data_IF_488028866175
#
_entry.id   IF_488028866175
#
_cell.length_a   1.000
_cell.length_b   1.000
_cell.length_c   1.000
_cell.angle_alpha   90.00
_cell.angle_beta   90.00
_cell.angle_gamma   90.00
#
_symmetry.space_group_name_H-M   'P 1'
#
loop_
_entity.id
_entity.type
_entity.pdbx_description
1 polymer ?
#
# COMPACT_ATOMS: atom_id res chain seq x y z
N UNK A 1 60.45 -17.54 -35.73
CA UNK A 1 60.24 -16.42 -36.21
C UNK A 1 58.75 -16.22 -34.58
N UNK A 2 58.75 -16.06 -33.72
CA UNK A 2 58.27 -15.78 -32.50
C UNK A 2 57.97 -14.90 -32.18
N UNK A 3 56.61 -13.42 -32.42
CA UNK A 3 55.71 -12.56 -31.90
C UNK A 3 55.69 -12.91 -30.46
N UNK A 4 55.90 -11.92 -29.58
CA UNK A 4 55.50 -11.62 -28.10
C UNK A 4 54.20 -10.64 -27.76
N UNK A 5 53.33 -10.94 -27.88
CA UNK A 5 52.42 -9.41 -27.81
C UNK A 5 52.24 -9.25 -26.34
N UNK A 6 52.87 -8.34 -25.81
CA UNK A 6 53.07 -7.88 -24.48
C UNK A 6 51.65 -7.48 -24.09
N UNK A 7 50.74 -7.58 -23.22
CA UNK A 7 49.54 -7.19 -22.65
C UNK A 7 49.97 -5.92 -21.46
N UNK A 8 49.90 -4.47 -21.58
CA UNK A 8 49.66 -3.92 -20.97
C UNK A 8 48.52 -4.33 -19.93
N UNK A 9 48.68 -3.95 -18.79
CA UNK A 9 47.19 -4.07 -17.90
C UNK A 9 47.49 -2.50 -17.30
N UNK A 10 46.23 -1.96 -17.70
CA UNK A 10 46.42 -0.35 -16.47
C UNK A 10 45.62 -0.70 -15.63
N UNK A 11 46.06 -0.56 -14.37
CA UNK A 11 45.14 -0.27 -13.70
C UNK A 11 44.79 0.68 -12.80
N UNK A 12 43.38 1.10 -13.19
CA UNK A 12 42.81 2.30 -12.78
C UNK A 12 42.39 2.56 -11.55
N UNK A 13 43.20 2.90 -10.42
CA UNK A 13 42.92 3.15 -8.81
C UNK A 13 41.49 4.28 -8.80
N UNK A 14 40.47 3.64 -8.00
CA UNK A 14 39.71 4.29 -7.66
C UNK A 14 40.01 5.77 -7.25
N UNK A 15 40.06 6.79 -7.32
CA UNK A 15 39.92 8.12 -6.27
C UNK A 15 38.37 7.88 -5.53
N UNK A 16 38.61 7.84 -4.08
CA UNK A 16 37.62 7.99 -3.43
C UNK A 16 37.72 9.76 -3.20
N UNK A 17 36.67 10.13 -3.86
CA UNK A 17 35.77 11.57 -3.37
C UNK A 17 35.65 11.57 -1.85
N UNK A 18 36.27 11.68 -1.07
CA UNK A 18 35.71 12.01 0.03
C UNK A 18 34.80 13.48 0.03
N UNK A 19 33.46 13.41 -0.15
CA UNK A 19 32.30 14.66 -0.15
C UNK A 19 32.16 14.60 1.44
N UNK A 20 33.48 16.04 1.87
CA UNK A 20 32.18 16.37 3.13
C UNK A 20 30.72 17.09 3.28
N UNK A 21 30.02 15.79 3.26
CA UNK A 21 28.75 16.40 3.91
C UNK A 21 28.49 17.29 4.58
N UNK A 22 28.08 18.19 4.73
CA UNK A 22 27.78 19.17 5.51
C UNK A 22 26.40 18.73 6.29
N UNK A 23 27.19 19.30 7.98
CA UNK A 23 25.79 18.26 9.20
C UNK A 23 24.75 19.78 8.91
N UNK A 24 24.02 20.05 7.63
CA UNK A 24 22.72 20.22 8.15
C UNK A 24 21.69 19.61 8.81
N UNK A 25 21.39 20.64 10.11
CA UNK A 25 19.96 19.88 10.68
C UNK A 25 19.12 19.46 9.94
N UNK A 26 18.71 17.71 10.11
CA UNK A 26 17.58 17.82 9.14
C UNK A 26 16.21 18.49 9.51
N UNK A 27 15.19 18.99 8.58
CA UNK A 27 14.17 19.75 9.17
C UNK A 27 13.31 19.05 10.22
N UNK A 28 12.75 19.41 11.17
CA UNK A 28 11.85 18.66 11.82
C UNK A 28 10.67 18.21 11.11
N UNK A 29 10.65 16.83 11.91
CA UNK A 29 9.43 16.69 11.09
C UNK A 29 7.86 17.45 11.35
N UNK A 30 7.13 17.15 10.04
CA UNK A 30 6.17 17.36 10.60
C UNK A 30 5.50 16.88 11.83
N UNK A 31 4.75 17.48 13.10
CA UNK A 31 4.60 16.58 14.20
C UNK A 31 3.34 15.54 13.62
N UNK A 32 3.23 14.77 14.08
CA UNK A 32 2.03 13.75 13.76
C UNK A 32 0.79 14.90 14.01
N UNK A 33 -0.39 15.12 13.66
CA UNK A 33 -1.34 15.17 13.83
C UNK A 33 -1.45 15.30 15.52
N UNK A 34 -1.83 16.29 16.17
CA UNK A 34 -2.43 16.34 17.99
C UNK A 34 -2.97 15.04 18.24
N UNK A 35 -2.47 14.09 19.31
CA UNK A 35 -3.08 13.18 20.05
C UNK A 35 -4.65 14.10 20.62
N UNK A 36 -6.06 13.65 20.19
CA UNK A 36 -6.93 13.84 21.04
C UNK A 36 -6.92 13.97 22.62
N UNK A 37 -6.53 15.37 23.20
CA UNK A 37 -6.10 15.18 24.25
C UNK A 37 -5.31 16.33 25.12
N UNK A 38 -3.98 16.56 24.12
CA UNK A 38 -3.49 17.09 24.93
C UNK A 38 -3.48 19.06 24.22
N UNK A 39 -4.29 19.63 24.90
CA UNK A 39 -4.29 21.23 25.08
C UNK A 39 -3.91 21.61 26.50
N UNK A 40 -2.72 21.71 26.59
CA UNK A 40 -1.54 23.09 27.46
C UNK A 40 -2.22 24.09 27.07
N UNK A 41 -2.92 24.73 28.29
CA UNK A 41 -3.38 26.21 27.94
C UNK A 41 -2.08 27.26 27.97
N UNK A 42 -2.00 27.90 27.21
CA UNK A 42 -1.75 29.69 27.27
C UNK A 42 -2.64 30.73 26.56
N UNK A 43 -3.48 31.31 27.83
CA UNK A 43 -4.49 32.82 27.35
C UNK A 43 -4.25 33.35 26.31
N UNK A 44 -4.90 33.80 25.42
CA UNK A 44 -5.09 34.89 24.91
C UNK A 44 -6.68 35.00 24.64
N UNK A 45 -7.27 36.08 24.39
CA UNK A 45 -8.29 36.57 24.26
C UNK A 45 -8.95 36.99 22.88
N UNK A 46 -9.99 36.28 22.60
CA UNK A 46 -11.41 36.73 21.70
C UNK A 46 -11.37 36.05 20.37
N UNK A 47 -12.46 35.18 20.54
CA UNK A 47 -12.91 34.75 18.98
C UNK A 47 -13.79 33.47 19.00
N UNK A 48 -15.14 33.38 19.00
CA UNK A 48 -15.56 31.48 18.85
C UNK A 48 -15.55 31.11 18.49
N UNK A 49 -14.16 30.40 18.41
CA UNK A 49 -14.26 29.08 17.12
C UNK A 49 -14.94 27.94 17.39
N UNK A 50 -15.81 27.66 17.31
CA UNK A 50 -16.76 26.47 17.26
C UNK A 50 -15.61 25.83 16.70
N UNK A 51 -15.08 24.29 17.08
CA UNK A 51 -14.00 23.45 16.55
C UNK A 51 -15.78 22.51 15.33
N UNK A 52 -14.52 23.30 13.99
CA UNK A 52 -15.38 22.58 13.22
C UNK A 52 -15.71 20.85 12.67
N UNK A 53 -16.24 20.06 13.48
CA UNK A 53 -16.61 18.96 13.35
C UNK A 53 -16.94 18.42 11.42
N UNK A 54 -15.83 17.73 10.86
CA UNK A 54 -15.92 17.51 9.80
C UNK A 54 -17.28 16.50 9.68
N UNK A 55 -17.89 15.98 8.38
CA UNK A 55 -18.75 15.00 8.48
C UNK A 55 -17.91 13.39 8.21
N UNK A 56 -16.62 13.11 8.51
CA UNK A 56 -15.97 12.05 8.85
C UNK A 56 -15.87 11.61 10.10
N UNK A 57 -15.28 12.75 10.90
CA UNK A 57 -15.94 12.74 12.18
C UNK A 57 -16.41 12.17 12.99
N UNK A 58 -18.13 12.26 12.73
CA UNK A 58 -19.24 11.16 12.57
C UNK A 58 -18.45 9.34 12.59
N UNK A 59 -18.16 9.49 11.48
CA UNK A 59 -17.39 8.01 11.51
C UNK A 59 -16.73 7.50 12.45
N UNK A 60 -16.15 8.14 13.29
CA UNK A 60 -14.98 7.52 14.66
C UNK A 60 -16.07 6.80 15.90
N UNK A 61 -15.45 5.71 15.60
CA UNK A 61 -15.71 5.01 16.80
C UNK A 61 -17.36 3.63 16.36
N UNK A 62 -17.01 4.18 14.83
CA UNK A 62 -17.99 2.77 14.25
C UNK A 62 -17.60 1.45 13.56
N UNK A 63 -17.68 0.66 14.47
CA UNK A 63 -17.08 -0.44 13.72
C UNK A 63 -18.07 -0.99 12.60
N UNK A 64 -18.07 -1.83 11.13
CA UNK A 64 -18.83 -1.39 10.29
C UNK A 64 -18.10 -2.73 9.55
N UNK A 65 -19.53 -3.71 9.28
CA UNK A 65 -18.74 -5.05 8.41
C UNK A 65 -19.99 -5.25 7.31
N UNK A 66 -19.55 -5.42 6.05
CA UNK A 66 -19.83 -5.59 5.30
C UNK A 66 -20.92 -6.27 5.29
N UNK A 67 -22.29 -6.18 4.40
CA UNK A 67 -23.09 -7.08 4.33
C UNK A 67 -24.17 -6.67 3.53
N UNK A 68 -25.67 -7.96 3.30
CA UNK A 68 -26.70 -7.34 2.45
C UNK A 68 -26.32 -8.15 0.96
N UNK A 69 -26.41 -7.87 0.10
CA UNK A 69 -26.61 -8.50 -1.47
C UNK A 69 -25.48 -8.75 -2.06
N UNK A 70 -24.60 -9.77 -2.60
CA UNK A 70 -23.65 -9.20 -2.95
C UNK A 70 -22.20 -9.87 -1.93
N UNK A 71 -22.78 -9.90 -0.73
CA UNK A 71 -21.20 -10.08 0.08
C UNK A 71 -21.57 -11.69 0.46
N UNK A 72 -20.65 -12.08 0.51
CA UNK A 72 -20.62 -13.64 0.98
C UNK A 72 -19.30 -13.58 2.14
N UNK A 73 -19.29 -14.43 3.17
CA UNK A 73 -18.32 -14.29 4.58
C UNK A 73 -18.01 -15.83 4.95
N UNK A 74 -16.69 -15.75 5.01
CA UNK A 74 -16.01 -17.13 5.27
C UNK A 74 -15.20 -16.77 6.70
N UNK A 75 -15.37 -17.46 7.79
CA UNK A 75 -14.11 -17.59 8.86
C UNK A 75 -13.27 -18.51 8.33
N UNK A 76 -11.56 -18.14 8.08
CA UNK A 76 -10.64 -19.30 7.56
C UNK A 76 -10.52 -19.50 8.93
N UNK A 77 -9.54 -19.29 9.95
CA UNK A 77 -9.20 -19.24 11.44
C UNK A 77 -10.07 -18.44 12.27
N UNK A 78 -9.90 -18.57 13.54
CA UNK A 78 -10.05 -17.66 14.91
C UNK A 78 -9.43 -16.57 14.49
N UNK A 79 -10.03 -15.62 14.52
CA UNK A 79 -9.92 -13.86 14.09
C UNK A 79 -9.20 -13.55 13.00
N UNK A 80 -9.38 -14.28 12.13
CA UNK A 80 -9.31 -14.47 10.23
C UNK A 80 -10.59 -14.89 9.71
N UNK A 81 -10.85 -13.53 8.85
CA UNK A 81 -13.02 -13.66 8.26
C UNK A 81 -11.76 -13.15 6.82
N UNK A 82 -12.39 -14.28 5.78
CA UNK A 82 -12.54 -13.71 3.98
C UNK A 82 -13.67 -13.31 3.78
N UNK A 83 -13.93 -12.50 3.32
CA UNK A 83 -15.13 -11.42 2.36
C UNK A 83 -15.24 -11.27 0.94
N UNK A 84 -15.99 -11.96 0.03
CA UNK A 84 -16.06 -11.57 -1.18
C UNK A 84 -17.20 -10.82 -1.34
N UNK A 85 -17.53 -9.92 -2.44
CA UNK A 85 -18.54 -8.99 -3.02
C UNK A 85 -18.71 -9.37 -4.16
N UNK A 86 -19.90 -9.88 -5.02
CA UNK A 86 -19.74 -10.21 -6.30
C UNK A 86 -21.11 -9.25 -6.87
N UNK A 87 -21.25 -8.25 -7.86
CA UNK A 87 -22.49 -7.76 -7.61
C UNK A 87 -22.45 -6.17 -8.32
N UNK A 88 -23.48 -5.75 -8.61
CA UNK A 88 -23.20 -3.69 -8.67
C UNK A 88 -23.37 -3.21 -7.07
N UNK A 89 -22.10 -2.84 -7.22
CA UNK A 89 -21.86 -1.86 -6.05
C UNK A 89 -22.59 -0.84 -6.13
N UNK A 90 -23.37 -0.40 -4.96
CA UNK A 90 -23.95 0.76 -4.75
C UNK A 90 -23.60 2.00 -4.39
N UNK A 91 -22.09 2.30 -3.86
CA UNK A 91 -20.94 3.26 -4.32
C UNK A 91 -20.92 3.58 -5.66
N UNK A 92 -20.11 2.76 -6.54
CA UNK A 92 -19.68 2.98 -8.22
C UNK A 92 -20.88 2.68 -8.72
N UNK A 93 -22.06 2.01 -8.91
CA UNK A 93 -23.23 2.26 -9.47
C UNK A 93 -22.76 1.06 -10.60
N UNK A 94 -21.46 0.11 -10.42
CA UNK A 94 -21.12 -0.83 -11.48
C UNK A 94 -20.52 -2.09 -10.84
N UNK A 95 -20.85 -3.16 -11.74
CA UNK A 95 -20.38 -4.70 -11.47
C UNK A 95 -18.69 -4.39 -10.98
N UNK A 96 -18.92 -4.86 -9.75
CA UNK A 96 -17.61 -5.14 -8.68
C UNK A 96 -17.50 -6.22 -8.41
N UNK A 97 -16.13 -6.91 -8.63
CA UNK A 97 -15.38 -8.22 -7.75
C UNK A 97 -14.53 -7.45 -6.59
N UNK A 98 -14.40 -7.47 -5.12
CA UNK A 98 -13.78 -7.30 -4.01
C UNK A 98 -13.62 -8.12 -3.29
N UNK A 99 -12.79 -8.78 -2.60
CA UNK A 99 -11.48 -9.73 -1.97
C UNK A 99 -10.98 -9.06 -0.41
N UNK A 100 -11.85 -9.44 0.60
CA UNK A 100 -10.99 -8.99 1.64
C UNK A 100 -10.57 -9.97 2.76
N UNK A 101 -9.56 -10.02 3.40
CA UNK A 101 -9.16 -11.12 4.61
C UNK A 101 -9.32 -9.65 5.76
N UNK A 102 -9.96 -9.75 6.52
CA UNK A 102 -10.06 -8.92 7.83
C UNK A 102 -9.32 -9.75 9.04
N UNK A 103 -7.98 -9.22 9.57
CA UNK A 103 -7.22 -9.85 10.50
C UNK A 103 -7.49 -9.14 11.60
N UNK A 104 -8.13 -9.88 12.99
CA UNK A 104 -8.26 -9.47 14.45
C UNK A 104 -6.60 -9.43 14.46
N UNK A 105 -6.08 -8.24 14.60
CA UNK A 105 -4.54 -8.04 15.17
C UNK A 105 -4.05 -8.35 17.11
N UNK A 106 -5.55 -8.51 17.65
CA UNK A 106 -5.85 -8.68 19.01
C UNK A 106 -5.31 -10.30 19.68
N UNK A 107 -5.55 -11.10 18.39
CA UNK A 107 -5.05 -12.66 18.22
C UNK A 107 -3.60 -12.75 18.93
N UNK A 108 -3.18 -13.74 19.39
CA UNK A 108 -1.67 -13.71 19.25
C UNK A 108 -1.25 -14.51 18.75
N UNK A 109 -1.88 -15.44 18.17
CA UNK A 109 -1.77 -16.65 17.13
C UNK A 109 -1.24 -16.44 15.32
N UNK A 110 -1.28 -15.13 15.36
CA UNK A 110 -1.31 -14.94 13.83
C UNK A 110 0.18 -13.50 13.82
N UNK A 111 0.96 -13.71 13.05
CA UNK A 111 1.59 -12.23 12.55
C UNK A 111 1.37 -11.74 10.79
N UNK A 112 1.86 -10.59 10.77
CA UNK A 112 1.40 -9.98 9.50
C UNK A 112 2.96 -9.76 9.30
N UNK A 113 3.34 -9.76 8.13
CA UNK A 113 4.24 -9.85 7.39
C UNK A 113 4.86 -9.17 6.24
N UNK A 114 5.56 -8.60 6.11
CA UNK A 114 6.11 -7.79 4.63
C UNK A 114 7.31 -8.83 3.92
N UNK A 115 7.46 -9.40 2.26
CA UNK A 115 8.73 -9.96 2.26
C UNK A 115 8.85 -9.20 0.95
N UNK A 116 10.32 -9.04 0.86
CA UNK A 116 10.44 -9.07 -0.47
C UNK A 116 11.72 -9.69 -1.32
N UNK A 117 11.30 -10.15 -2.63
CA UNK A 117 11.73 -10.88 -3.39
C UNK A 117 12.92 -10.58 -4.74
N UNK A 118 13.89 -10.55 -4.51
CA UNK A 118 14.94 -9.95 -5.59
C UNK A 118 14.50 -10.61 -7.43
N UNK A 119 14.38 -12.28 -7.01
CA UNK A 119 13.99 -12.61 -8.22
C UNK A 119 12.73 -12.52 -8.71
N UNK A 120 11.50 -11.68 -7.92
CA UNK A 120 10.04 -11.74 -8.09
C UNK A 120 9.48 -13.16 -7.72
N UNK A 121 8.45 -12.85 -7.44
CA UNK A 121 7.64 -14.47 -7.29
C UNK A 121 5.75 -14.15 -7.70
N UNK A 122 4.92 -14.72 -7.52
CA UNK A 122 3.81 -15.40 -7.44
C UNK A 122 3.32 -15.20 -6.18
N UNK A 123 2.26 -14.67 -5.92
CA UNK A 123 1.45 -14.70 -5.01
C UNK A 123 1.23 -16.11 -4.03
N UNK A 124 0.58 -17.34 -4.82
CA UNK A 124 0.52 -18.35 -4.67
C UNK A 124 1.93 -19.23 -4.07
N UNK A 125 2.85 -18.92 -4.53
CA UNK A 125 4.65 -19.06 -5.13
C UNK A 125 4.73 -18.61 -3.31
N UNK A 126 4.90 -17.63 -2.76
CA UNK A 126 5.19 -17.20 -1.64
C UNK A 126 3.87 -17.84 -0.58
N UNK A 127 2.62 -18.22 -0.83
CA UNK A 127 1.95 -18.47 0.34
C UNK A 127 2.34 -20.11 0.70
N UNK A 128 2.56 -20.71 -0.58
CA UNK A 128 3.61 -22.20 -0.30
C UNK A 128 4.47 -22.16 0.25
N UNK A 129 5.53 -21.40 -0.01
CA UNK A 129 7.12 -20.87 0.97
C UNK A 129 6.92 -20.61 1.95
N UNK A 130 5.98 -19.67 2.34
CA UNK A 130 5.59 -19.24 4.07
C UNK A 130 4.90 -19.86 4.86
N UNK A 131 4.10 -20.75 4.37
CA UNK A 131 3.04 -21.66 4.62
C UNK A 131 2.00 -20.63 5.10
N UNK A 132 1.91 -19.63 4.26
CA UNK A 132 0.95 -18.56 4.90
C UNK A 132 -0.72 -18.44 4.96
N UNK A 133 -1.40 -17.88 5.19
CA UNK A 133 -2.76 -18.16 5.59
C UNK A 133 -3.55 -17.48 4.56
N UNK A 134 -2.44 -16.29 4.39
CA UNK A 134 -2.89 -15.33 3.48
C UNK A 134 -1.95 -15.14 2.62
N UNK A 135 -1.77 -14.46 1.50
CA UNK A 135 -0.84 -13.77 0.66
C UNK A 135 -1.05 -12.50 -0.02
N UNK A 136 -1.21 -11.22 -0.20
CA UNK A 136 -1.49 -10.78 -0.87
C UNK A 136 -0.12 -9.90 -1.71
N UNK A 137 -0.05 -9.09 -2.80
CA UNK A 137 0.47 -8.26 -3.81
C UNK A 137 0.90 -7.19 -2.81
N UNK A 138 2.20 -6.03 -2.59
CA UNK A 138 2.14 -4.91 -1.96
C UNK A 138 2.82 -3.68 -2.57
N UNK A 139 3.75 -3.72 -2.45
CA UNK A 139 4.13 -2.36 -2.99
C UNK A 139 4.48 -2.18 -4.64
N UNK A 140 5.04 -1.01 -4.74
CA UNK A 140 5.02 -0.54 -6.36
C UNK A 140 6.58 -0.71 -6.66
N UNK A 141 7.51 -1.87 -6.61
CA UNK A 141 8.42 -2.30 -7.27
C UNK A 141 9.45 -1.56 -6.78
N UNK A 142 9.98 -1.03 -7.95
CA UNK A 142 11.23 0.17 -7.72
C UNK A 142 11.01 2.00 -7.62
N UNK A 143 9.58 1.74 -7.62
CA UNK A 143 9.03 2.80 -8.07
C UNK A 143 8.60 3.84 -6.25
N UNK A 144 8.94 2.93 -5.23
CA UNK A 144 8.84 3.09 -3.74
C UNK A 144 9.79 3.98 -3.46
N UNK A 145 10.06 4.85 -2.84
CA UNK A 145 11.13 5.43 -1.90
C UNK A 145 11.79 4.57 -1.09
N UNK A 146 10.39 3.54 -0.08
CA UNK A 146 11.04 3.09 1.16
C UNK A 146 10.90 1.87 1.20
N UNK A 147 11.78 0.49 0.96
CA UNK A 147 11.20 -0.69 1.25
C UNK A 147 12.35 -1.41 2.32
N UNK A 148 11.81 -1.56 3.74
CA UNK A 148 12.75 -2.00 4.68
C UNK A 148 11.88 -2.99 5.29
N UNK A 149 12.76 -4.24 5.27
CA UNK A 149 12.48 -5.49 5.69
C UNK A 149 13.44 -6.47 6.75
N UNK A 150 12.31 -6.81 7.71
CA UNK A 150 13.46 -7.25 8.97
C UNK A 150 14.38 -6.64 9.23
N UNK A 151 14.22 -5.50 9.57
CA UNK A 151 15.33 -4.27 10.11
C UNK A 151 16.33 -3.94 9.21
N UNK A 152 16.49 -4.67 7.86
CA UNK A 152 17.19 -4.37 6.44
C UNK A 152 16.42 -2.97 5.87
N UNK A 153 17.23 -1.95 5.69
CA UNK A 153 16.60 -1.44 4.31
C UNK A 153 16.93 -1.62 3.22
N UNK A 154 15.92 -2.83 2.53
CA UNK A 154 16.41 -3.89 1.42
C UNK A 154 16.30 -2.73 0.16
N UNK A 155 15.28 -1.39 -0.43
CA UNK A 155 15.43 -0.88 -1.18
C UNK A 155 15.25 0.84 -0.46
N UNK A 156 16.44 1.23 -1.12
CA UNK A 156 15.93 3.03 -1.00
C UNK A 156 15.53 3.98 -2.34
N UNK A 157 15.38 4.43 -2.70
CA UNK A 157 15.21 5.41 -3.80
C UNK A 157 16.77 5.88 -4.03
N UNK A 158 17.83 6.31 -4.55
CA UNK A 158 19.03 7.09 -5.07
C UNK A 158 18.40 8.27 -5.51
N UNK A 159 19.12 9.25 -4.69
CA UNK A 159 18.98 10.91 -4.91
C UNK A 159 19.36 10.90 -6.47
N UNK A 160 20.31 10.05 -7.27
CA UNK A 160 20.21 10.66 -8.60
C UNK A 160 18.80 10.21 -8.99
N UNK A 161 17.97 9.79 -9.03
CA UNK A 161 16.97 8.77 -9.90
C UNK A 161 16.09 10.16 -9.49
N UNK A 162 15.68 11.11 -8.14
CA UNK A 162 14.76 12.33 -7.95
C UNK A 162 14.86 13.29 -8.93
N UNK A 163 13.80 13.03 -9.78
CA UNK A 163 13.44 14.57 -10.65
C UNK A 163 13.80 14.26 -12.18
N UNK A 164 14.55 12.91 -11.97
CA UNK A 164 15.24 12.54 -13.70
C UNK A 164 14.44 11.57 -14.44
N UNK A 165 13.92 10.89 -13.89
CA UNK A 165 13.31 9.33 -13.81
C UNK A 165 11.86 9.25 -14.42
N UNK A 166 11.14 10.11 -14.11
CA UNK A 166 9.99 10.23 -14.13
C UNK A 166 8.53 9.74 -13.17
N UNK A 167 9.55 8.96 -11.81
CA UNK A 167 9.10 8.68 -10.90
C UNK A 167 8.24 9.69 -10.63
N UNK A 168 6.59 9.66 -10.27
CA UNK A 168 6.13 10.75 -10.31
C UNK A 168 5.76 10.93 -8.41
N UNK A 169 6.01 12.29 -7.89
CA UNK A 169 6.34 12.52 -6.48
C UNK A 169 4.77 12.02 -5.43
N UNK A 170 3.82 11.73 -6.27
CA UNK A 170 2.18 11.34 -5.60
C UNK A 170 2.60 9.59 -5.19
N UNK A 171 3.50 8.62 -5.93
CA UNK A 171 3.56 7.63 -5.83
C UNK A 171 3.84 7.11 -4.18
N UNK A 172 4.15 8.08 -3.24
CA UNK A 172 5.34 7.81 -2.14
C UNK A 172 4.48 8.45 -1.31
N UNK A 173 2.97 8.89 -1.03
CA UNK A 173 2.74 9.40 -0.36
C UNK A 173 2.11 9.38 0.89
N UNK A 174 2.26 7.85 1.22
CA UNK A 174 1.90 7.59 2.61
C UNK A 174 2.80 5.95 3.09
N UNK A 175 2.62 5.60 4.14
CA UNK A 175 3.43 4.22 4.37
C UNK A 175 3.19 3.77 5.19
N UNK A 176 2.90 2.25 4.84
CA UNK A 176 2.40 1.27 6.29
C UNK A 176 4.08 0.56 7.15
N UNK A 177 3.75 0.51 8.10
CA UNK A 177 5.37 0.29 9.61
C UNK A 177 4.58 -1.08 9.83
N UNK A 178 5.20 -2.25 10.16
CA UNK A 178 4.91 -3.10 10.80
C UNK A 178 5.94 -3.75 11.80
N UNK A 179 5.54 -3.43 13.13
CA UNK A 179 6.57 -3.57 14.11
C UNK A 179 6.03 -5.11 14.89
N UNK A 180 7.12 -5.88 14.82
CA UNK A 180 6.25 -7.49 15.93
C UNK A 180 4.81 -7.50 14.83
N UNK A 181 4.10 -8.49 15.76
CA UNK A 181 3.02 -9.68 15.31
C UNK A 181 1.79 -8.52 15.55
N UNK A 182 1.57 -7.47 16.10
CA UNK A 182 -0.02 -6.99 16.26
C UNK A 182 0.25 -4.99 15.64
N UNK A 183 1.88 -4.69 15.75
CA UNK A 183 1.55 -3.53 15.62
C UNK A 183 1.64 -2.83 14.00
N UNK A 184 1.07 -2.34 13.78
CA UNK A 184 0.42 -2.31 12.06
C UNK A 184 0.23 -0.89 12.58
N UNK A 185 1.01 0.18 11.96
CA UNK A 185 0.97 1.42 11.59
C UNK A 185 0.60 2.58 10.31
N UNK A 186 0.09 3.59 10.05
CA UNK A 186 0.21 4.40 9.13
C UNK A 186 0.55 5.14 9.40
N UNK A 187 1.50 6.09 8.21
CA UNK A 187 1.82 7.58 8.58
C UNK A 187 2.30 8.18 7.10
N UNK A 188 1.47 9.46 6.65
CA UNK A 188 1.45 10.26 6.07
C UNK A 188 2.67 11.20 5.47
N UNK A 189 3.73 10.10 5.73
CA UNK A 189 4.75 11.13 5.73
C UNK A 189 5.03 12.08 4.43
N UNK A 190 4.89 11.89 3.25
CA UNK A 190 4.87 12.05 2.07
C UNK A 190 3.77 13.15 1.22
N UNK A 191 2.97 13.63 2.30
CA UNK A 191 2.08 14.19 2.44
C UNK A 191 2.05 16.13 1.50
N UNK A 192 2.54 16.47 0.18
CA UNK A 192 2.49 17.42 -0.19
C UNK A 192 4.14 17.75 -0.50
N UNK A 193 4.97 16.67 0.11
CA UNK A 193 6.60 16.80 -0.17
C UNK A 193 6.83 16.76 -1.36
N UNK A 194 8.19 17.72 -1.46
CA UNK A 194 8.87 16.94 -2.68
C UNK A 194 9.39 15.86 -2.60
N UNK A 195 9.73 15.29 -4.34
CA UNK A 195 10.53 13.78 -3.79
C UNK A 195 11.71 13.75 -2.79
N UNK A 196 12.33 14.84 -2.89
CA UNK A 196 13.75 14.95 -2.05
C UNK A 196 12.89 14.87 -0.61
N UNK A 197 12.47 15.70 -0.27
CA UNK A 197 11.74 15.84 0.92
C UNK A 197 11.11 14.71 1.69
N UNK A 198 10.44 14.21 0.70
CA UNK A 198 9.91 12.85 1.13
C UNK A 198 11.06 11.73 1.61
N UNK A 199 12.09 11.37 0.62
CA UNK A 199 13.28 10.71 0.62
C UNK A 199 14.22 11.30 1.95
N UNK A 200 14.01 12.19 2.19
CA UNK A 200 14.31 12.68 3.78
C UNK A 200 13.86 11.77 4.93
N UNK A 201 12.45 12.38 4.70
CA UNK A 201 11.42 11.77 5.68
C UNK A 201 11.51 10.38 5.97
N UNK A 202 11.47 9.12 4.66
CA UNK A 202 11.24 8.17 4.44
C UNK A 202 12.88 7.37 5.32
N UNK A 203 13.93 8.26 4.67
CA UNK A 203 15.07 8.10 5.60
C UNK A 203 15.28 7.54 7.00
N UNK A 204 14.54 8.66 7.63
CA UNK A 204 14.65 8.76 9.03
C UNK A 204 13.43 7.64 9.60
N UNK A 205 12.32 7.41 9.02
CA UNK A 205 11.62 6.09 9.47
C UNK A 205 12.45 4.94 9.34
N UNK A 206 13.70 4.82 7.94
CA UNK A 206 13.69 3.73 7.85
C UNK A 206 15.69 3.49 8.64
N UNK A 207 15.95 4.60 9.54
CA UNK A 207 16.92 4.21 10.47
C UNK A 207 16.47 4.15 11.66
N UNK A 208 14.87 4.02 12.29
CA UNK A 208 14.67 4.39 13.20
C UNK A 208 14.66 2.31 13.55
N UNK A 209 15.12 2.04 14.65
CA UNK A 209 15.19 0.85 15.45
C UNK A 209 14.39 -0.35 15.12
N UNK A 210 12.67 0.67 15.65
CA UNK A 210 11.55 0.37 16.12
C UNK A 210 10.88 0.03 15.14
N UNK A 211 11.25 0.87 13.82
CA UNK A 211 10.62 0.28 12.37
C UNK A 211 11.18 -1.19 11.75
N UNK A 212 11.05 -1.86 11.97
CA UNK A 212 11.47 -3.00 11.57
C UNK A 212 10.75 -3.32 10.29
N UNK A 213 10.09 -3.15 9.96
CA UNK A 213 9.42 -3.36 8.18
C UNK A 213 8.71 -1.68 8.02
N UNK A 214 9.07 -1.21 6.54
CA UNK A 214 8.24 -0.14 6.31
C UNK A 214 8.47 -0.48 4.54
N UNK A 215 6.76 -0.20 3.89
CA UNK A 215 6.54 0.06 2.67
C UNK A 215 5.93 1.47 2.78
N UNK A 216 6.68 2.16 1.69
CA UNK A 216 6.10 3.61 1.21
C UNK A 216 5.27 2.93 0.08
N UNK A 217 3.89 4.15 -0.42
CA UNK A 217 3.16 3.52 -1.08
C UNK A 217 1.99 4.89 -1.35
N UNK A 218 1.57 4.88 -2.17
CA UNK A 218 -0.19 6.00 -2.83
C UNK A 218 -1.03 4.97 -3.85
N UNK A 219 -2.18 5.87 -3.65
CA UNK A 219 -2.58 7.09 -2.71
C UNK A 219 -2.62 6.55 -1.36
N UNK A 220 -2.97 7.45 -0.80
CA UNK A 220 -3.66 7.49 0.82
C UNK A 220 -4.59 7.94 0.65
N UNK A 221 -5.68 6.87 0.90
CA UNK A 221 -7.09 6.68 0.79
C UNK A 221 -7.89 7.17 2.00
N UNK A 222 -6.88 7.24 3.02
CA UNK A 222 -8.24 7.50 4.35
C UNK A 222 -7.12 7.72 5.45
N UNK A 223 -7.05 8.46 6.23
CA UNK A 223 -5.77 8.42 7.12
C UNK A 223 -6.71 9.52 8.51
N UNK A 224 -6.53 9.11 9.28
CA UNK A 224 -7.87 9.23 10.74
C UNK A 224 -9.04 9.49 10.28
N UNK A 225 -9.24 8.65 9.79
CA UNK A 225 -11.04 8.57 8.73
C UNK A 225 -11.17 10.01 8.01
N UNK A 226 -10.15 10.66 7.75
CA UNK A 226 -10.12 11.52 6.82
C UNK A 226 -10.07 10.87 5.55
N UNK A 227 -11.64 11.28 4.19
CA UNK A 227 -11.48 10.46 3.18
C UNK A 227 -10.20 11.11 1.71
N UNK A 228 -9.01 11.35 2.60
CA UNK A 228 -7.97 11.52 1.52
C UNK A 228 -8.38 11.52 0.03
N UNK A 229 -8.28 10.09 0.08
CA UNK A 229 -8.39 9.59 -1.45
C UNK A 229 -9.65 10.00 -2.24
N UNK A 230 -10.50 10.97 -1.67
CA UNK A 230 -11.78 11.97 -2.81
C UNK A 230 -11.32 12.89 -3.23
N UNK A 231 -9.88 13.42 -2.41
CA UNK A 231 -9.56 14.92 -2.92
C UNK A 231 -8.07 14.83 -3.61
N UNK A 232 -8.09 13.18 -4.11
CA UNK A 232 -5.99 13.09 -3.88
C UNK A 232 -5.60 13.70 -5.51
N UNK A 233 -6.82 14.03 -6.71
CA UNK A 233 -6.77 15.21 -7.80
C UNK A 233 -6.45 16.07 -7.50
N UNK A 234 -7.07 16.88 -6.79
CA UNK A 234 -6.40 18.52 -6.10
C UNK A 234 -5.59 18.44 -5.87
N UNK A 235 -4.81 17.16 -4.87
CA UNK A 235 -3.46 17.72 -4.08
C UNK A 235 -2.53 17.27 -5.07
N UNK A 236 -2.76 16.89 -6.37
CA UNK A 236 -1.85 16.65 -7.57
C UNK A 236 -2.76 16.84 -8.72
N UNK A 237 -2.52 18.14 -9.04
CA UNK A 237 -3.33 18.75 -10.61
C UNK A 237 -2.36 18.24 -11.62
N UNK A 238 -2.96 18.07 -12.26
CA UNK A 238 -2.61 17.65 -13.83
C UNK A 238 -1.70 18.20 -14.51
N UNK A 239 -0.17 17.90 -14.38
CA UNK A 239 0.90 18.40 -15.00
C UNK A 239 0.96 18.34 -16.45
N UNK A 240 0.88 16.63 -16.93
CA UNK A 240 1.08 16.72 -18.18
C UNK A 240 0.08 15.76 -18.36
N UNK A 241 0.08 15.27 -19.65
CA UNK A 241 -0.97 14.55 -20.86
C UNK A 241 0.05 13.06 -20.20
N UNK A 242 0.62 12.87 -19.73
CA UNK A 242 1.20 11.44 -19.39
C UNK A 242 0.25 10.28 -18.35
N UNK A 243 0.71 9.09 -19.37
CA UNK A 243 -0.33 8.05 -18.14
C UNK A 243 0.29 7.67 -16.73
N UNK A 244 1.42 8.30 -16.64
CA UNK A 244 1.33 8.75 -14.93
C UNK A 244 1.54 10.05 -14.21
N UNK A 245 0.35 10.34 -14.93
CA UNK A 245 -0.55 12.23 -14.16
C UNK A 245 -1.40 11.24 -13.14
N UNK A 246 -1.25 11.49 -11.87
CA UNK A 246 -2.10 11.01 -10.36
C UNK A 246 -3.64 11.34 -11.48
N UNK A 247 -4.04 12.60 -11.86
CA UNK A 247 -5.08 12.44 -12.57
C UNK A 247 -5.59 11.37 -13.46
N UNK A 248 -4.88 10.95 -14.35
CA UNK A 248 -5.18 10.06 -15.76
C UNK A 248 -5.00 8.43 -14.72
N UNK A 249 -3.96 8.58 -13.81
CA UNK A 249 -4.05 7.02 -13.49
C UNK A 249 -4.79 6.78 -11.95
N UNK A 250 -4.92 7.74 -10.92
CA UNK A 250 -5.55 6.82 -10.14
C UNK A 250 -7.13 7.73 -9.91
N UNK A 251 -7.26 8.80 -10.38
CA UNK A 251 -8.37 9.90 -10.35
C UNK A 251 -9.91 9.69 -11.31
N UNK A 252 -9.21 9.33 -12.42
CA UNK A 252 -10.10 9.31 -13.20
C UNK A 252 -10.25 7.79 -13.86
N UNK A 253 -9.42 6.95 -13.94
CA UNK A 253 -9.23 5.55 -14.70
C UNK A 253 -9.60 4.63 -13.34
N UNK A 254 -10.55 3.69 -13.81
CA UNK A 254 -10.66 2.35 -13.15
C UNK A 254 -9.62 1.24 -13.37
N UNK A 255 -9.09 0.42 -12.39
CA UNK A 255 -8.25 -0.28 -12.40
C UNK A 255 -8.72 -1.28 -11.21
N UNK A 256 -8.02 -2.72 -11.34
CA UNK A 256 -7.53 -3.18 -10.22
C UNK A 256 -6.78 -2.71 -9.16
N UNK A 257 -7.28 -3.09 -8.24
CA UNK A 257 -6.61 -2.23 -6.65
C UNK A 257 -6.22 -2.84 -5.46
N UNK A 258 -4.86 -2.92 -4.86
CA UNK A 258 -4.82 -3.63 -3.76
C UNK A 258 -4.44 -2.45 -2.79
N UNK A 259 -4.99 -3.26 -1.34
CA UNK A 259 -5.27 -1.83 -0.48
C UNK A 259 -4.73 -2.63 0.95
N UNK A 260 -4.20 -1.80 1.98
CA UNK A 260 -4.12 -2.37 2.89
C UNK A 260 -4.85 -0.99 3.67
N UNK A 261 -5.60 -1.34 4.90
CA UNK A 261 -6.12 -0.51 5.73
C UNK A 261 -6.34 -1.28 7.19
N UNK A 262 -6.48 -0.61 8.02
CA UNK A 262 -7.12 -0.85 9.34
C UNK A 262 -8.09 -0.05 9.99
N UNK A 263 -9.01 -0.49 10.80
CA UNK A 263 -9.95 0.06 11.77
C UNK A 263 -9.06 0.43 13.57
N UNK A 264 -10.03 1.28 14.17
CA UNK A 264 -9.37 1.25 15.65
C UNK A 264 -9.69 0.31 16.52
N UNK A 265 -10.34 -0.57 15.64
CA UNK A 265 -10.75 -2.42 16.98
C UNK A 265 -9.61 -3.31 16.41
N UNK A 266 -8.51 -2.67 15.80
CA UNK A 266 -7.27 -3.40 15.75
C UNK A 266 -7.62 -4.29 14.67
N UNK A 267 -8.54 -3.99 13.74
CA UNK A 267 -8.87 -4.98 12.58
C UNK A 267 -7.78 -4.34 11.18
N UNK A 268 -7.21 -5.40 10.78
CA UNK A 268 -6.23 -5.20 9.89
C UNK A 268 -6.99 -6.07 8.45
N UNK A 269 -7.12 -5.07 7.38
CA UNK A 269 -7.81 -5.69 5.88
C UNK A 269 -7.04 -5.73 4.39
N UNK A 270 -6.79 -6.87 4.47
CA UNK A 270 -6.11 -6.84 3.24
C UNK A 270 -6.74 -7.04 1.69
N UNK A 271 -6.90 -6.25 0.78
CA UNK A 271 -8.05 -5.90 -0.16
C UNK A 271 -7.42 -6.07 -1.41
N UNK A 272 -8.16 -6.95 -1.94
CA UNK A 272 -8.01 -6.65 -3.66
C UNK A 272 -9.39 -6.98 -4.21
N UNK A 273 -9.37 -5.65 -5.04
CA UNK A 273 -10.75 -4.72 -6.13
C UNK A 273 -10.00 -5.53 -7.77
N UNK A 274 -10.97 -6.76 -8.38
CA UNK A 274 -10.75 -6.74 -9.86
C UNK A 274 -11.21 -5.68 -10.50
N UNK A 275 -11.16 -5.34 -11.82
CA UNK A 275 -11.17 -4.99 -12.92
C UNK A 275 -10.50 -4.62 -14.18
N UNK A 276 -10.70 -3.71 -15.16
CA UNK A 276 -10.32 -3.76 -16.45
C UNK A 276 -11.13 -5.28 -17.53
N UNK A 277 -12.41 -5.71 -16.90
CA UNK A 277 -13.46 -6.34 -17.42
C UNK A 277 -15.11 -5.68 -17.10
N UNK A 278 -15.69 -4.60 -18.08
CA UNK A 278 -16.69 -3.71 -17.45
C UNK A 278 -17.95 -4.78 -17.20
N UNK A 279 -18.50 -5.57 -17.54
CA UNK A 279 -19.64 -6.46 -17.13
C UNK A 279 -19.46 -7.22 -16.51
N UNK A 280 -18.17 -7.46 -15.45
CA UNK A 280 -17.98 -8.32 -14.32
C UNK A 280 -17.17 -7.70 -13.12
N UNK A 281 -16.50 -6.68 -13.57
CA UNK A 281 -15.87 -6.04 -12.67
C UNK A 281 -14.76 -4.72 -13.00
N UNK A 282 -15.36 -4.00 -13.41
CA UNK A 282 -14.97 -2.88 -14.41
C UNK A 282 -13.78 -1.90 -13.55
N UNK A 283 -13.53 -1.97 -12.06
CA UNK A 283 -12.73 -1.86 -11.10
C UNK A 283 -12.78 0.00 -10.48
N UNK A 284 -11.80 0.14 -9.95
CA UNK A 284 -12.20 1.45 -9.15
C UNK A 284 -10.96 2.44 -9.00
N UNK A 285 -11.11 4.12 -9.49
CA UNK A 285 -10.86 5.00 -9.04
C UNK A 285 -10.15 5.18 -7.36
N UNK A 286 -9.55 5.93 -7.28
CA UNK A 286 -9.27 6.61 -5.72
C UNK A 286 -10.25 6.59 -4.91
N UNK A 287 -10.64 7.72 -5.66
CA UNK A 287 -11.88 8.18 -5.54
C UNK A 287 -12.96 7.35 -4.48
N UNK A 288 -13.47 6.17 -5.73
CA UNK A 288 -14.76 5.15 -5.74
C UNK A 288 -13.79 4.09 -4.55
N UNK A 289 -12.46 3.81 -4.28
CA UNK A 289 -12.10 3.03 -3.47
C UNK A 289 -12.50 4.19 -2.07
N UNK A 290 -11.94 5.36 -1.92
CA UNK A 290 -12.37 5.85 -0.38
C UNK A 290 -13.72 5.61 -0.44
N UNK A 291 -14.45 6.00 -1.16
CA UNK A 291 -15.46 5.89 -0.54
C UNK A 291 -16.44 4.46 -0.10
N UNK A 292 -16.11 3.53 -1.34
CA UNK A 292 -16.33 1.93 -0.79
C UNK A 292 -16.09 1.51 0.44
N UNK A 293 -14.68 2.08 0.64
CA UNK A 293 -14.00 1.67 2.32
C UNK A 293 -15.27 2.58 3.06
N UNK A 294 -15.09 3.21 2.98
CA UNK A 294 -15.78 4.25 4.20
C UNK A 294 -17.49 3.54 4.40
N UNK A 295 -17.99 3.61 3.05
CA UNK A 295 -19.10 2.48 3.38
C UNK A 295 -19.47 1.34 3.77
N UNK A 296 -18.36 0.42 3.22
CA UNK A 296 -18.31 -1.18 4.11
C UNK A 296 -17.62 -1.43 5.22
N UNK A 297 -16.50 -0.81 5.43
CA UNK A 297 -15.33 -1.30 6.59
C UNK A 297 -15.34 0.04 7.39
N UNK A 298 -15.32 1.16 6.94
CA UNK A 298 -15.17 2.43 7.70
C UNK A 298 -14.04 2.34 8.37
N UNK A 299 -12.70 2.17 7.81
CA UNK A 299 -10.88 2.29 8.50
C UNK A 299 -10.87 3.47 8.56
N UNK A 300 -9.88 3.50 10.19
CA UNK A 300 -9.48 4.88 10.43
C UNK A 300 -8.24 5.16 9.51
N UNK A 301 -7.37 4.04 8.85
CA UNK A 301 -6.17 4.72 8.00
C UNK A 301 -6.75 3.70 6.51
N UNK A 302 -6.44 3.89 5.60
CA UNK A 302 -6.32 3.09 4.29
C UNK A 302 -5.32 3.41 3.17
N UNK A 303 -4.30 2.81 3.15
CA UNK A 303 -3.53 2.91 1.66
C UNK A 303 -3.68 2.02 0.57
N UNK A 304 -3.43 2.52 -0.50
CA UNK A 304 -3.09 1.73 -1.44
C UNK A 304 -2.00 1.32 -1.92
N UNK A 305 -1.57 0.41 -2.52
CA UNK A 305 -1.06 -0.36 -3.38
C UNK A 305 -0.40 -0.59 -4.54
N UNK A 306 0.26 -1.26 -4.93
CA UNK A 306 0.33 -2.44 -6.52
C UNK A 306 -0.72 -2.81 -7.12
N UNK A 307 -1.58 -2.17 -7.58
CA UNK A 307 -2.41 -2.64 -8.49
C UNK A 307 -2.50 -2.96 -10.02
N UNK A 308 -3.73 -2.70 -10.33
CA UNK A 308 -3.55 -3.33 -12.00
C UNK A 308 -3.49 -5.04 -12.47
N UNK A 309 -2.64 -5.19 -13.07
CA UNK A 309 -2.37 -6.64 -13.49
C UNK A 309 -1.26 -7.21 -11.88
N UNK A 310 -0.73 -6.57 -11.19
CA UNK A 310 0.22 -7.53 -9.85
C UNK A 310 -1.04 -7.17 -9.13
N UNK A 311 -2.68 -7.07 -8.89
CA UNK A 311 -3.46 -7.31 -7.79
C UNK A 311 -3.92 -8.44 -7.50
N UNK A 312 -3.45 -9.12 -6.46
CA UNK A 312 -3.47 -11.26 -6.58
C UNK A 312 -3.56 -10.94 -5.06
N UNK A 313 -4.58 -12.31 -4.57
CA UNK A 313 -4.67 -12.56 -2.96
C UNK A 313 -4.71 -13.70 -3.06
N UNK A 314 -4.28 -14.42 -2.23
CA UNK A 314 -4.57 -15.74 -2.15
C UNK A 314 -4.67 -16.01 -0.44
N UNK A 315 -6.06 -16.99 -0.08
CA UNK A 315 -6.45 -17.53 1.07
C UNK A 315 -6.48 -18.96 1.31
N UNK A 316 -6.14 -19.81 2.36
CA UNK A 316 -5.86 -20.58 2.28
C UNK A 316 -7.37 -21.41 2.50
N UNK A 317 -7.49 -22.33 1.91
CA UNK A 317 -8.80 -22.55 1.40
C UNK A 317 -9.43 -22.44 0.91
N UNK A 318 -9.74 -21.22 -0.36
CA UNK A 318 -10.35 -20.49 -0.81
C UNK A 318 -10.26 -20.25 -2.45
N UNK A 319 -10.88 -19.74 -3.18
CA UNK A 319 -10.36 -19.59 -4.39
C UNK A 319 -10.21 -20.88 -5.35
N UNK A 320 -8.62 -20.56 -5.99
CA UNK A 320 -8.92 -22.10 -6.69
C UNK A 320 -7.79 -23.52 -5.86
N UNK A 321 -8.32 -24.69 -5.90
CA UNK A 321 -8.01 -25.10 -5.31
C UNK A 321 -6.51 -25.79 -5.49
N UNK A 322 -5.90 -25.03 -6.20
CA UNK A 322 -3.92 -25.70 -5.95
C UNK A 322 -3.39 -24.33 -5.27
N UNK A 323 -3.70 -22.85 -6.41
CA UNK A 323 -2.94 -21.68 -5.66
C UNK A 323 -3.58 -20.87 -4.83
N UNK A 324 -4.76 -21.37 -4.50
CA UNK A 324 -5.59 -20.34 -3.18
C UNK A 324 -6.06 -19.02 -4.11
N UNK A 325 -5.69 -18.34 -5.23
CA UNK A 325 -5.98 -17.30 -5.48
C UNK A 325 -7.67 -17.27 -5.58
N UNK A 326 -8.16 -16.39 -4.97
CA UNK A 326 -9.31 -15.82 -4.68
C UNK A 326 -9.64 -14.50 -5.56
N UNK A 327 -9.49 -13.93 -5.79
CA UNK A 327 -9.77 -13.08 -7.09
C UNK A 327 -9.29 -13.27 -8.81
N UNK A 328 -9.71 -12.68 -9.57
CA UNK A 328 -9.29 -12.87 -11.06
C UNK A 328 -8.73 -12.35 -11.77
N UNK A 329 -7.01 -12.45 -11.94
CA UNK A 329 -5.97 -11.38 -12.33
C UNK A 329 -6.27 -10.98 -13.53
N UNK A 330 -5.47 -9.77 -14.03
CA UNK A 330 -6.48 -9.34 -15.19
C UNK A 330 -5.42 -10.04 -16.52
N UNK A 331 -4.74 -10.68 -16.19
CA UNK A 331 -3.91 -11.65 -17.41
C UNK A 331 -4.10 -13.07 -17.43
N UNK A 332 -5.66 -13.50 -16.77
CA UNK A 332 -5.90 -15.15 -16.82
C UNK A 332 -6.23 -14.99 -18.13
N UNK A 333 -6.60 -14.24 -18.93
CA UNK A 333 -7.25 -14.43 -20.28
C UNK A 333 -6.35 -14.44 -20.86
N UNK A 334 -5.00 -14.57 -20.87
CA UNK A 334 -3.92 -14.81 -21.96
C UNK A 334 -3.49 -16.48 -21.52
N UNK A 335 -3.27 -16.59 -20.13
CA UNK A 335 -3.21 -18.05 -19.84
C UNK A 335 -4.03 -18.86 -20.05
N UNK A 336 -5.55 -18.88 -19.67
CA UNK A 336 -6.37 -19.98 -19.80
C UNK A 336 -7.60 -19.86 -20.81
N UNK A 337 -7.95 -18.14 -21.23
CA UNK A 337 -8.49 -18.19 -22.52
C UNK A 337 -9.73 -17.72 -21.49
N UNK A 338 -9.69 -17.55 -20.35
CA UNK A 338 -11.27 -17.20 -20.02
C UNK A 338 -11.20 -16.62 -18.48
N UNK A 339 -11.94 -15.65 -18.14
CA UNK A 339 -11.40 -14.83 -16.35
C UNK A 339 -11.73 -15.66 -15.37
N UNK A 340 -10.41 -16.57 -15.10
CA UNK A 340 -10.59 -17.47 -13.53
C UNK A 340 -9.38 -17.08 -13.03
N UNK A 341 -8.58 -17.74 -11.81
CA UNK A 341 -8.19 -17.46 -10.70
C UNK A 341 -6.61 -17.87 -11.40
N UNK A 342 -5.98 -17.84 -12.51
CA UNK A 342 -4.70 -18.17 -13.29
C UNK A 342 -4.39 -16.76 -13.69
N UNK A 343 -3.24 -16.42 -13.87
CA UNK A 343 -2.59 -15.28 -14.57
C UNK A 343 -2.14 -14.26 -14.03
N UNK A 344 -1.21 -15.38 -12.20
CA UNK A 344 -0.53 -14.28 -11.32
C UNK A 344 0.76 -13.78 -12.09
N UNK A 345 0.64 -12.35 -12.32
CA UNK A 345 2.21 -11.98 -12.06
C UNK A 345 3.13 -11.78 -10.79
N UNK A 346 4.33 -12.17 -11.33
CA UNK A 346 4.91 -11.63 -10.31
C UNK A 346 5.85 -10.91 -9.94
N UNK A 347 5.74 -10.62 -8.75
CA UNK A 347 6.05 -9.41 -8.18
C UNK A 347 7.05 -9.52 -6.84
N UNK A 348 7.75 -8.58 -6.47
CA UNK A 348 9.07 -7.92 -5.78
C UNK A 348 8.58 -8.23 -4.11
N UNK A 349 7.13 -7.79 -4.49
CA UNK A 349 7.07 -7.77 -2.86
C UNK A 349 5.58 -8.11 -2.30
N UNK A 350 5.21 -8.66 -0.99
CA UNK A 350 3.98 -9.17 -0.88
C UNK A 350 3.79 -9.05 1.44
N UNK A 351 2.32 -8.86 1.62
CA UNK A 351 1.93 -8.94 2.54
C UNK A 351 1.50 -10.80 3.13
N UNK A 352 2.00 -11.07 4.42
CA UNK A 352 1.28 -12.51 3.86
C UNK A 352 1.17 -12.90 5.57
N UNK A 353 0.34 -13.26 6.15
CA UNK A 353 -0.21 -14.01 7.53
C UNK A 353 0.34 -15.34 7.62
N UNK A 354 1.11 -15.45 8.67
CA UNK A 354 1.06 -17.25 9.05
C UNK A 354 0.71 -17.03 10.46
N UNK A 355 0.69 -17.79 10.85
CA UNK A 355 0.41 -18.58 12.46
C UNK A 355 1.87 -18.62 13.36
N UNK A 356 2.02 -18.29 14.30
CA UNK A 356 3.43 -18.53 14.64
C UNK A 356 3.63 -19.69 15.76
#
# INVERSE_FOLDING_TARGET
MKRRFLYLIAVSLPMLVWSCVGKDPLPDLIPPPPTPGEQGGQGGQGGGGGTETHAWDANRGKEVYPSGTGWTSTVIEPGITYYAFSGTDPVTKSPQRVFVTDIDLSKEDYSVKLALYESRSTASAVMKEKKAIVTMNAGYERESIVIKVDGRTAYMMPNSTIGTTGVPNWKNEGCVILNGIRDVRFDYTGKGLSYLDQQKAYMKLAQDKNNPNVLSSAPQLIYDYEPVGETFVTRYPKASSNSEDPYVHQSTNTHPRTVIAKNEFNHLLLIVIDGRRASVSRGMSAKEVTQFLVANFNPQYALNLDGGGSSTMCVQGQGDETTHVVNYPTDSDKVSGVPDHSGERSVPTFFYVVKN
#
